data_IF_703120171208
#
_entry.id   IF_703120171208
#
_cell.length_a   1.000
_cell.length_b   1.000
_cell.length_c   1.000
_cell.angle_alpha   90.00
_cell.angle_beta   90.00
_cell.angle_gamma   90.00
#
_symmetry.space_group_name_H-M   'P 1'
#
loop_
_entity.id
_entity.type
_entity.pdbx_description
1 polymer ?
#
# COMPACT_ATOMS: atom_id res chain seq x y z
N UNK A 1 14.31 -23.50 -25.90
CA UNK A 1 13.39 -23.75 -24.55
C UNK A 1 12.03 -23.82 -24.58
N UNK A 2 11.33 -24.37 -24.75
CA UNK A 2 9.70 -24.30 -25.16
C UNK A 2 9.28 -23.62 -23.89
N UNK A 3 8.45 -22.06 -23.96
CA UNK A 3 8.04 -21.91 -22.76
C UNK A 3 6.29 -21.78 -22.52
N UNK A 4 5.44 -22.25 -21.57
CA UNK A 4 4.12 -22.70 -21.63
C UNK A 4 3.55 -21.91 -20.97
N UNK A 5 2.63 -20.99 -20.97
CA UNK A 5 2.05 -20.25 -20.41
C UNK A 5 0.64 -20.77 -19.82
N UNK A 6 0.21 -20.86 -18.16
CA UNK A 6 -1.13 -21.07 -18.10
C UNK A 6 -1.16 -19.25 -16.94
N UNK A 7 -2.83 -19.67 -16.47
CA UNK A 7 -3.06 -18.75 -15.53
C UNK A 7 -3.68 -18.88 -14.27
N UNK A 8 -2.76 -18.79 -12.84
CA UNK A 8 -3.02 -18.89 -11.78
C UNK A 8 -4.45 -19.07 -11.36
N UNK A 9 -4.57 -19.55 -9.79
CA UNK A 9 -5.49 -18.88 -9.17
C UNK A 9 -6.10 -17.61 -8.82
N UNK A 10 -4.57 -17.06 -9.26
CA UNK A 10 -4.57 -15.73 -8.66
C UNK A 10 -5.11 -14.67 -9.50
N UNK A 11 -5.72 -15.47 -10.91
CA UNK A 11 -5.80 -14.69 -12.21
C UNK A 11 -4.62 -13.43 -12.79
N UNK A 12 -3.27 -14.41 -12.67
CA UNK A 12 -1.93 -13.71 -12.91
C UNK A 12 -1.31 -15.07 -14.14
N UNK A 13 -0.92 -14.83 -15.26
CA UNK A 13 -0.44 -15.20 -16.03
C UNK A 13 0.98 -15.61 -15.57
N UNK A 14 1.42 -17.16 -15.99
CA UNK A 14 2.48 -17.79 -15.31
C UNK A 14 3.08 -18.59 -16.27
N UNK A 15 4.69 -18.65 -16.52
CA UNK A 15 5.26 -19.55 -17.49
C UNK A 15 5.72 -21.10 -16.64
N UNK A 16 6.22 -21.90 -17.34
CA UNK A 16 6.33 -23.04 -17.23
C UNK A 16 7.84 -23.60 -18.66
N UNK A 17 8.77 -24.20 -17.96
CA UNK A 17 9.58 -25.00 -18.73
C UNK A 17 10.30 -25.83 -18.42
N UNK A 18 10.86 -26.47 -19.10
CA UNK A 18 11.92 -27.72 -18.47
C UNK A 18 13.19 -27.19 -18.98
N UNK A 19 14.60 -27.20 -18.21
CA UNK A 19 15.85 -27.22 -18.06
C UNK A 19 16.36 -28.18 -19.16
N UNK A 20 17.49 -27.64 -19.43
CA UNK A 20 18.24 -28.88 -19.94
C UNK A 20 18.93 -29.90 -19.06
N UNK A 21 18.31 -29.76 -17.66
CA UNK A 21 18.76 -31.08 -17.29
C UNK A 21 17.73 -31.45 -16.79
N UNK A 22 16.44 -31.47 -17.32
CA UNK A 22 15.02 -31.71 -16.95
C UNK A 22 14.20 -31.36 -15.70
N UNK A 23 14.96 -30.09 -15.23
CA UNK A 23 14.65 -29.41 -13.31
C UNK A 23 12.97 -29.08 -14.27
N UNK A 24 11.88 -28.72 -13.77
CA UNK A 24 10.77 -27.62 -13.96
C UNK A 24 11.51 -26.30 -13.30
N UNK A 25 11.35 -25.38 -14.10
CA UNK A 25 11.09 -24.14 -14.28
C UNK A 25 9.79 -23.45 -14.26
N UNK A 26 9.08 -22.49 -13.43
CA UNK A 26 8.49 -21.84 -13.30
C UNK A 26 7.99 -20.40 -12.80
N UNK A 27 7.09 -19.46 -12.85
CA UNK A 27 7.15 -18.07 -12.68
C UNK A 27 6.21 -17.14 -13.02
N UNK A 28 6.32 -16.18 -13.33
CA UNK A 28 5.58 -14.68 -13.23
C UNK A 28 6.00 -14.66 -15.20
N UNK A 29 5.31 -14.36 -15.80
CA UNK A 29 5.28 -14.12 -17.53
C UNK A 29 5.43 -13.18 -17.79
N UNK A 30 4.89 -12.00 -16.70
CA UNK A 30 5.19 -10.48 -17.37
C UNK A 30 6.79 -10.41 -16.79
N UNK A 31 7.29 -11.18 -16.25
CA UNK A 31 8.74 -11.00 -15.60
C UNK A 31 9.81 -11.09 -16.31
N UNK A 32 9.39 -12.61 -17.05
CA UNK A 32 10.57 -13.11 -17.96
C UNK A 32 10.14 -12.13 -19.10
N UNK A 33 8.56 -11.75 -19.71
CA UNK A 33 9.37 -11.40 -20.83
C UNK A 33 9.67 -9.91 -20.61
N UNK A 34 9.88 -8.89 -19.29
CA UNK A 34 10.76 -7.79 -19.17
C UNK A 34 12.07 -8.27 -19.15
N UNK A 35 12.31 -9.47 -18.47
CA UNK A 35 13.75 -9.75 -18.62
C UNK A 35 14.13 -9.89 -19.89
N UNK A 36 13.80 -10.95 -21.28
CA UNK A 36 13.83 -10.54 -22.24
C UNK A 36 14.14 -9.09 -23.49
N UNK A 37 13.35 -8.27 -22.67
CA UNK A 37 13.68 -7.15 -23.19
C UNK A 37 14.59 -6.32 -22.75
N UNK A 38 14.94 -6.51 -21.34
CA UNK A 38 15.87 -5.40 -21.04
C UNK A 38 17.70 -6.42 -21.21
N UNK A 39 17.24 -7.68 -21.90
CA UNK A 39 18.62 -8.46 -21.86
C UNK A 39 18.93 -8.78 -20.68
N UNK A 40 18.42 -8.41 -19.84
CA UNK A 40 19.14 -9.10 -18.38
C UNK A 40 18.22 -9.53 -17.12
N UNK A 41 18.35 -10.64 -16.40
CA UNK A 41 17.65 -11.03 -15.30
C UNK A 41 17.38 -9.59 -14.66
N UNK A 42 15.52 -9.64 -13.85
CA UNK A 42 15.57 -8.45 -13.04
C UNK A 42 15.99 -8.50 -11.80
N UNK A 43 16.26 -7.65 -11.10
CA UNK A 43 17.18 -7.71 -9.81
C UNK A 43 15.96 -8.40 -8.36
N UNK A 44 16.34 -8.88 -7.21
CA UNK A 44 15.72 -9.35 -6.59
C UNK A 44 14.98 -8.48 -6.16
N UNK A 45 14.90 -6.80 -5.84
CA UNK A 45 14.72 -5.50 -5.83
C UNK A 45 13.50 -5.03 -6.86
N UNK A 46 13.41 -5.65 -8.09
CA UNK A 46 12.10 -5.40 -8.82
C UNK A 46 11.54 -6.08 -9.06
N UNK A 47 10.10 -5.61 -9.20
CA UNK A 47 8.75 -6.34 -9.64
C UNK A 47 8.53 -5.34 -10.69
N UNK A 48 7.34 -6.57 -11.68
CA UNK A 48 6.65 -6.11 -13.10
C UNK A 48 5.57 -5.56 -12.66
N UNK A 49 5.03 -3.85 -12.96
CA UNK A 49 3.77 -3.48 -12.73
C UNK A 49 3.00 -3.26 -14.32
N UNK A 50 1.75 -3.82 -14.00
CA UNK A 50 0.41 -3.81 -15.17
C UNK A 50 0.20 -2.06 -15.11
N UNK A 51 0.26 -1.26 -16.10
CA UNK A 51 0.12 0.08 -15.88
C UNK A 51 -0.93 -0.25 -16.03
N UNK A 52 -2.21 -1.14 -16.87
CA UNK A 52 -3.80 -0.57 -16.85
C UNK A 52 -4.33 -1.22 -15.39
N UNK A 53 -3.01 -1.82 -14.61
CA UNK A 53 -3.96 -3.33 -13.82
C UNK A 53 -4.48 -4.19 -14.02
N UNK A 54 -4.60 -4.39 -15.19
CA UNK A 54 -5.18 -5.79 -15.96
C UNK A 54 -3.67 -6.75 -15.91
N UNK A 55 -4.11 -7.84 -15.00
CA UNK A 55 -3.18 -8.83 -14.32
C UNK A 55 -2.65 -10.12 -15.98
N UNK A 56 -3.79 -9.83 -17.02
CA UNK A 56 -3.51 -10.72 -17.96
C UNK A 56 -3.42 -10.00 -19.33
N UNK A 57 -2.80 -8.74 -19.09
CA UNK A 57 -2.50 -7.86 -20.17
C UNK A 57 -1.00 -7.60 -20.12
N UNK A 58 -0.85 -8.51 -20.85
CA UNK A 58 1.57 -8.64 -20.69
C UNK A 58 1.98 -8.03 -21.74
N UNK A 59 1.27 -6.85 -22.61
CA UNK A 59 2.06 -6.30 -23.85
C UNK A 59 2.81 -5.38 -23.19
N UNK A 60 3.91 -5.98 -23.57
CA UNK A 60 5.30 -4.94 -23.28
C UNK A 60 5.46 -3.63 -23.03
N UNK A 61 4.21 -3.17 -23.55
CA UNK A 61 3.90 -1.84 -23.80
C UNK A 61 3.09 -1.09 -22.42
N UNK A 62 2.89 -1.85 -21.75
CA UNK A 62 1.49 -2.16 -20.66
C UNK A 62 2.40 -2.42 -19.46
N UNK A 63 3.85 -2.92 -19.62
CA UNK A 63 4.51 -3.55 -18.82
C UNK A 63 5.74 -2.14 -18.03
N UNK A 64 5.55 -2.27 -16.70
CA UNK A 64 7.08 -1.31 -16.10
C UNK A 64 7.62 -1.71 -15.16
N UNK A 65 8.68 -1.67 -15.07
CA UNK A 65 9.56 -2.47 -13.87
C UNK A 65 9.84 -1.46 -12.72
N UNK A 66 9.26 -1.71 -11.64
CA UNK A 66 9.23 -0.79 -10.03
C UNK A 66 10.27 -1.35 -9.49
N UNK A 67 11.00 -0.41 -8.33
CA UNK A 67 11.54 -0.87 -7.34
C UNK A 67 10.88 -1.29 -6.03
N UNK A 68 10.90 -2.72 -5.61
CA UNK A 68 10.08 -3.25 -4.32
C UNK A 68 10.25 -2.55 -3.50
N UNK A 69 9.24 -2.04 -2.41
CA UNK A 69 9.54 -1.40 -1.65
C UNK A 69 9.55 0.38 -1.43
N UNK A 70 9.88 0.96 -2.78
CA UNK A 70 9.90 2.27 -2.82
C UNK A 70 8.68 2.35 -2.27
N UNK A 71 7.36 1.99 -2.08
CA UNK A 71 6.18 2.45 -1.86
C UNK A 71 6.03 2.43 -0.22
N UNK A 72 6.82 1.32 0.40
CA UNK A 72 6.77 1.27 1.96
C UNK A 72 7.63 2.53 2.68
N UNK A 73 8.58 3.06 1.65
CA UNK A 73 9.14 4.15 2.48
C UNK A 73 8.71 5.59 2.49
N UNK A 74 7.80 5.75 0.98
CA UNK A 74 6.54 6.35 0.94
C UNK A 74 5.76 6.78 2.07
N UNK A 75 4.86 5.72 2.39
CA UNK A 75 4.00 5.07 3.24
C UNK A 75 4.22 5.54 5.22
N UNK A 76 5.34 5.58 5.11
CA UNK A 76 6.08 6.03 6.48
C UNK A 76 6.31 7.29 6.77
N UNK A 77 6.59 8.32 5.81
CA UNK A 77 6.72 9.65 5.73
C UNK A 77 5.60 10.34 5.46
N UNK A 78 4.48 9.71 5.18
CA UNK A 78 3.35 10.64 4.37
C UNK A 78 2.64 11.97 5.05
N UNK A 79 2.69 11.39 6.85
CA UNK A 79 2.08 12.10 7.93
C UNK A 79 3.25 13.02 8.92
N UNK A 80 2.73 13.79 9.67
CA UNK A 80 3.64 14.48 9.86
C UNK A 80 3.10 14.64 11.95
N UNK A 81 4.23 15.07 12.48
CA UNK A 81 3.61 14.68 14.12
C UNK A 81 2.66 16.27 14.02
N UNK A 82 1.32 15.92 14.92
CA UNK A 82 0.71 17.42 15.31
C UNK A 82 -0.22 17.33 16.51
N UNK A 83 -0.31 18.34 17.27
CA UNK A 83 -0.74 18.84 18.24
C UNK A 83 -2.38 18.80 18.50
N UNK A 84 -3.12 18.20 18.62
CA UNK A 84 -4.64 17.45 18.47
C UNK A 84 -5.27 18.12 19.77
N UNK A 85 -6.34 18.00 20.35
CA UNK A 85 -7.16 18.72 21.70
C UNK A 85 -7.72 16.91 21.55
N UNK A 86 -7.81 16.16 22.90
CA UNK A 86 -8.48 15.10 23.39
C UNK A 86 -10.08 15.45 23.31
N UNK A 87 -11.11 14.82 23.05
CA UNK A 87 -12.06 15.33 22.80
C UNK A 87 -12.98 14.86 23.91
N UNK A 88 -12.56 14.10 25.22
CA UNK A 88 -12.81 13.26 26.11
C UNK A 88 -12.63 14.31 27.20
N UNK A 89 -11.36 14.95 27.57
CA UNK A 89 -10.44 15.37 28.90
C UNK A 89 -9.78 17.22 28.07
N UNK A 90 -9.96 17.40 26.99
CA UNK A 90 -9.80 18.70 26.26
C UNK A 90 -8.14 18.48 26.66
N UNK A 91 -7.68 17.82 26.31
CA UNK A 91 -6.04 17.74 27.08
C UNK A 91 -5.26 17.65 25.70
N UNK A 92 -4.26 19.04 25.50
CA UNK A 92 -3.53 18.50 23.73
C UNK A 92 -2.43 17.78 24.61
N UNK A 93 -2.43 16.75 23.52
CA UNK A 93 -1.63 16.01 22.73
C UNK A 93 -1.01 15.84 21.40
N UNK A 94 0.19 15.04 21.42
CA UNK A 94 0.77 15.22 20.01
C UNK A 94 0.25 13.85 19.63
N UNK A 95 0.08 13.57 18.22
CA UNK A 95 -0.26 12.71 17.55
C UNK A 95 0.76 11.87 16.49
N UNK A 96 1.25 11.11 16.32
CA UNK A 96 2.36 11.43 16.05
C UNK A 96 1.90 11.01 13.98
N UNK A 97 3.03 11.05 13.26
CA UNK A 97 3.07 10.68 11.92
C UNK A 97 2.59 9.25 11.48
N UNK A 98 3.03 8.35 12.59
CA UNK A 98 2.37 6.80 12.18
C UNK A 98 1.18 6.55 12.95
N UNK A 99 1.07 7.69 13.95
CA UNK A 99 -0.49 7.10 14.87
C UNK A 99 -1.75 8.10 13.48
N UNK A 100 -1.18 9.23 12.51
CA UNK A 100 -2.05 9.63 11.48
C UNK A 100 -2.43 8.39 10.36
N UNK A 101 -1.06 7.87 9.93
CA UNK A 101 -1.47 6.71 8.81
C UNK A 101 -2.33 6.02 9.24
N UNK A 102 -2.06 5.01 10.56
CA UNK A 102 -3.24 3.78 11.06
C UNK A 102 -4.62 4.95 11.06
N UNK A 103 -4.79 6.27 11.58
CA UNK A 103 -6.18 6.67 11.38
C UNK A 103 -6.77 6.52 10.70
N UNK A 104 -6.41 7.35 9.52
CA UNK A 104 -6.48 7.19 7.99
C UNK A 104 -6.45 6.00 7.43
N UNK A 105 -5.80 5.14 7.39
CA UNK A 105 -6.01 3.80 6.83
C UNK A 105 -7.55 3.26 7.51
N UNK A 106 -7.33 3.23 9.23
CA UNK A 106 -8.87 2.84 9.57
C UNK A 106 -10.28 3.58 8.78
N UNK A 107 -10.02 4.94 8.83
CA UNK A 107 -11.34 5.93 8.31
C UNK A 107 -11.29 5.19 6.91
N UNK A 108 -10.17 4.94 5.99
CA UNK A 108 -10.95 4.67 4.02
C UNK A 108 -11.44 3.18 4.40
N UNK A 109 -11.25 2.22 5.72
CA UNK A 109 -11.98 0.93 5.67
C UNK A 109 -12.99 1.12 6.23
N UNK A 110 -14.12 2.21 6.73
CA UNK A 110 -14.92 2.66 7.09
C UNK A 110 -15.26 2.37 8.83
N UNK A 111 -14.40 2.59 9.25
CA UNK A 111 -14.29 2.50 10.68
C UNK A 111 -13.81 4.15 11.53
N UNK A 112 -14.84 4.70 12.61
CA UNK A 112 -14.71 5.64 13.38
C UNK A 112 -13.47 5.77 14.09
N UNK A 113 -13.02 6.55 14.37
CA UNK A 113 -11.75 7.11 15.01
C UNK A 113 -12.20 8.43 15.31
N UNK A 114 -11.70 7.95 16.85
CA UNK A 114 -11.71 9.20 17.77
C UNK A 114 -10.26 9.94 18.33
N UNK A 115 -9.73 11.04 18.52
CA UNK A 115 -8.52 11.79 19.29
C UNK A 115 -8.76 11.89 20.17
N UNK A 116 -8.19 10.74 20.90
CA UNK A 116 -7.87 10.43 22.58
C UNK A 116 -6.73 10.73 22.80
N UNK A 117 -6.33 11.75 24.14
CA UNK A 117 -4.69 11.73 24.36
C UNK A 117 -4.47 10.30 25.24
N UNK A 118 -4.64 9.46 25.58
CA UNK A 118 -4.73 7.88 26.41
C UNK A 118 -6.01 6.72 26.22
N UNK A 119 -5.27 6.04 26.02
CA UNK A 119 -6.53 4.32 26.56
C UNK A 119 -7.59 4.58 27.53
N UNK A 120 -8.02 5.24 28.34
CA UNK A 120 -8.02 5.97 29.70
C UNK A 120 -9.95 6.65 29.31
N UNK A 121 -9.41 7.52 28.29
CA UNK A 121 -9.82 8.85 27.31
C UNK A 121 -10.45 7.90 26.09
N UNK A 122 -9.63 6.94 25.09
CA UNK A 122 -10.80 5.87 24.49
C UNK A 122 -11.95 5.09 24.93
N UNK A 123 -11.48 4.82 26.20
CA UNK A 123 -12.75 4.08 26.89
C UNK A 123 -14.01 4.34 26.87
N UNK A 124 -13.60 5.93 27.41
CA UNK A 124 -14.88 6.75 27.72
C UNK A 124 -15.64 7.32 26.04
N UNK A 125 -15.20 7.05 25.09
CA UNK A 125 -16.19 7.54 23.87
C UNK A 125 -17.04 6.70 23.71
N UNK A 126 -17.39 5.58 24.13
CA UNK A 126 -18.86 5.10 24.27
C UNK A 126 -19.87 5.77 24.85
N UNK A 127 -19.49 6.35 25.90
CA UNK A 127 -20.53 7.19 26.48
C UNK A 127 -20.59 8.49 25.60
N UNK A 128 -20.06 9.18 24.81
CA UNK A 128 -20.44 10.05 24.52
C UNK A 128 -20.98 10.00 22.53
N UNK A 129 -21.81 9.90 22.54
CA UNK A 129 -22.04 9.40 20.88
C UNK A 129 -21.87 10.45 20.01
N UNK A 130 -22.25 11.69 20.61
CA UNK A 130 -22.81 13.34 18.94
C UNK A 130 -20.57 13.15 19.17
N UNK A 131 -19.62 12.88 19.94
CA UNK A 131 -18.05 13.01 19.43
C UNK A 131 -17.55 12.87 18.65
N UNK A 132 -18.40 11.76 17.65
CA UNK A 132 -18.17 10.41 17.01
C UNK A 132 -17.09 11.90 15.14
N UNK A 133 -17.70 13.20 15.07
CA UNK A 133 -17.18 13.42 13.83
C UNK A 133 -15.64 14.19 14.07
N UNK A 134 -15.12 12.87 14.04
CA UNK A 134 -13.75 13.51 13.31
C UNK A 134 -13.34 13.78 11.75
N UNK A 135 -13.95 13.74 10.77
CA UNK A 135 -13.46 13.72 9.08
C UNK A 135 -13.03 14.87 9.13
N UNK A 136 -13.56 16.14 9.69
CA UNK A 136 -13.77 17.47 9.24
C UNK A 136 -11.97 17.85 9.62
N UNK A 137 -11.49 17.21 10.58
CA UNK A 137 -10.37 17.10 10.53
C UNK A 137 -9.15 16.71 10.11
N UNK A 138 -9.55 15.69 9.43
CA UNK A 138 -9.37 14.75 8.96
C UNK A 138 -8.84 14.98 7.60
N UNK A 139 -9.37 15.52 7.19
CA UNK A 139 -9.39 16.17 5.31
C UNK A 139 -8.92 17.29 5.92
N UNK A 140 -8.39 17.78 6.64
CA UNK A 140 -7.71 19.03 7.11
C UNK A 140 -6.03 18.73 7.26
N UNK A 141 -5.88 17.27 7.67
CA UNK A 141 -4.41 16.82 7.96
C UNK A 141 -3.98 15.94 6.62
N UNK A 142 -5.21 15.29 5.72
CA UNK A 142 -4.73 15.11 4.50
C UNK A 142 -4.34 16.22 3.07
N UNK A 143 -4.82 17.47 3.71
CA UNK A 143 -4.57 18.62 3.14
C UNK A 143 -3.72 19.20 3.55
N UNK A 144 -2.98 19.27 4.57
CA UNK A 144 -1.66 19.93 4.86
C UNK A 144 -0.35 18.62 4.48
N UNK A 145 -0.83 17.48 4.33
CA UNK A 145 0.22 16.22 3.83
C UNK A 145 0.03 16.47 1.96
N UNK A 146 -1.10 16.99 1.23
CA UNK A 146 -1.17 17.15 -0.26
C UNK A 146 -0.36 18.53 -0.57
N UNK A 147 -0.66 19.77 0.06
CA UNK A 147 0.35 20.90 -0.03
C UNK A 147 1.80 21.15 0.44
N UNK A 148 2.53 19.67 1.11
CA UNK A 148 3.62 19.92 0.86
C UNK A 148 4.65 18.80 0.11
N UNK A 149 3.64 18.08 -0.84
CA UNK A 149 4.19 18.10 -2.37
C UNK A 149 4.34 18.21 -3.11
#
# INVERSE_FOLDING_TARGET
MEVKTYIGKDNRVRYYYKDINGNNRFGSYPRILMEQKLGRPLEPNEDVHHIDGNPLNNDLTNLTVVQHGKHQQEHSTKYVNTTETCVICGKFFQVTGHKWSRIVADIHRGKNRTLTCSKSCAGKVGDYPNLYNSMERIIEVENLVNKSR
#
